data_IF_383129770909
#
_entry.id   IF_383129770909
#
_cell.length_a   1.000
_cell.length_b   1.000
_cell.length_c   1.000
_cell.angle_alpha   90.00
_cell.angle_beta   90.00
_cell.angle_gamma   90.00
#
_symmetry.space_group_name_H-M   'P 1'
#
loop_
_entity.id
_entity.type
_entity.pdbx_description
1 polymer ?
#
# COMPACT_ATOMS: atom_id res chain seq x y z
N UNK A 1 -51.53 20.56 49.25
CA UNK A 1 -50.92 19.33 48.82
C UNK A 1 -50.40 19.47 47.34
N UNK A 2 -50.90 20.71 47.56
CA UNK A 2 -50.02 20.81 45.73
C UNK A 2 -48.43 21.22 45.28
N UNK A 3 -48.19 21.06 46.34
CA UNK A 3 -46.18 21.23 46.72
C UNK A 3 -45.89 20.05 46.34
N UNK A 4 -46.57 19.02 46.47
CA UNK A 4 -45.75 17.66 45.50
C UNK A 4 -46.30 16.89 44.29
N UNK A 5 -47.01 17.84 43.37
CA UNK A 5 -47.23 17.59 42.22
C UNK A 5 -46.20 18.11 41.52
N UNK A 6 -45.78 19.14 42.01
CA UNK A 6 -44.33 20.22 41.18
C UNK A 6 -43.38 19.60 41.53
N UNK A 7 -43.07 18.87 42.87
CA UNK A 7 -41.82 18.11 42.51
C UNK A 7 -41.55 16.90 41.64
N UNK A 8 -42.54 16.07 41.46
CA UNK A 8 -42.90 14.88 40.60
C UNK A 8 -42.76 15.29 39.36
N UNK A 9 -43.14 16.35 38.62
CA UNK A 9 -43.48 17.21 37.52
C UNK A 9 -41.64 17.44 36.87
N UNK A 10 -41.32 18.04 37.90
CA UNK A 10 -39.72 18.63 37.91
C UNK A 10 -39.09 16.97 38.16
N UNK A 11 -39.31 16.24 38.49
CA UNK A 11 -38.50 15.03 38.52
C UNK A 11 -38.32 14.17 37.46
N UNK A 12 -40.08 14.28 36.61
CA UNK A 12 -39.69 13.55 35.66
C UNK A 12 -39.26 14.25 34.07
N UNK A 13 -39.16 15.91 34.29
CA UNK A 13 -38.28 16.36 33.11
C UNK A 13 -37.26 16.66 32.95
N UNK A 14 -36.64 16.34 34.35
CA UNK A 14 -35.05 16.14 34.60
C UNK A 14 -34.44 14.78 34.14
N UNK A 15 -35.07 13.57 34.03
CA UNK A 15 -35.29 12.32 33.88
C UNK A 15 -35.20 12.34 32.61
N UNK A 16 -36.46 12.88 31.80
CA UNK A 16 -36.41 12.96 30.24
C UNK A 16 -35.42 13.62 29.66
N UNK A 17 -34.72 14.76 29.91
CA UNK A 17 -33.45 15.63 29.29
C UNK A 17 -32.63 14.45 29.60
N UNK A 18 -32.10 14.03 30.84
CA UNK A 18 -31.09 13.16 30.91
C UNK A 18 -31.03 11.80 30.38
N UNK A 19 -32.11 11.30 29.78
CA UNK A 19 -32.32 10.49 28.33
C UNK A 19 -31.67 10.56 27.35
N UNK A 20 -32.10 11.94 27.12
CA UNK A 20 -32.21 12.38 25.65
C UNK A 20 -30.20 12.72 25.68
N UNK A 21 -29.83 13.53 26.83
CA UNK A 21 -28.68 13.38 26.57
C UNK A 21 -27.58 12.38 26.58
N UNK A 22 -28.02 11.38 27.16
CA UNK A 22 -27.52 10.13 27.34
C UNK A 22 -27.67 9.75 25.77
N UNK A 23 -29.08 9.60 25.34
CA UNK A 23 -29.33 9.35 23.16
C UNK A 23 -28.20 10.08 23.18
N UNK A 24 -27.76 11.24 22.86
CA UNK A 24 -26.86 11.66 21.95
C UNK A 24 -25.60 11.19 21.83
N UNK A 25 -25.14 11.08 23.67
CA UNK A 25 -23.47 10.68 23.56
C UNK A 25 -24.15 9.50 22.88
N UNK A 26 -24.65 8.49 23.07
CA UNK A 26 -24.73 7.52 22.52
C UNK A 26 -24.39 6.97 20.89
N UNK A 27 -25.42 8.38 20.48
CA UNK A 27 -25.50 7.75 19.35
C UNK A 27 -24.29 8.42 18.18
N UNK A 28 -23.31 9.39 18.86
CA UNK A 28 -22.16 10.13 19.02
C UNK A 28 -21.05 8.76 18.92
N UNK A 29 -21.09 8.48 19.65
CA UNK A 29 -20.22 6.76 20.01
C UNK A 29 -20.34 6.03 18.91
N UNK A 30 -21.78 5.81 18.81
CA UNK A 30 -21.53 4.50 17.27
C UNK A 30 -21.23 5.42 16.52
N UNK A 31 -21.87 6.64 15.70
CA UNK A 31 -21.18 7.36 14.75
C UNK A 31 -19.16 7.44 14.53
N UNK A 32 -18.56 7.64 15.05
CA UNK A 32 -17.33 7.56 16.08
C UNK A 32 -16.38 6.30 15.48
N UNK A 33 -17.44 5.07 16.05
CA UNK A 33 -17.16 3.47 16.28
C UNK A 33 -16.92 3.11 14.59
N UNK A 34 -17.73 3.30 13.52
CA UNK A 34 -18.37 3.32 12.47
C UNK A 34 -16.99 3.52 11.55
N UNK A 35 -16.68 5.16 11.77
CA UNK A 35 -15.76 5.53 11.12
C UNK A 35 -14.17 4.83 11.79
N UNK A 36 -14.16 4.75 12.59
CA UNK A 36 -12.66 4.18 13.37
C UNK A 36 -12.56 2.87 12.75
N UNK A 37 -13.60 1.75 12.64
CA UNK A 37 -13.33 1.30 12.12
C UNK A 37 -13.00 0.75 10.36
N UNK A 38 -13.66 1.71 9.90
CA UNK A 38 -13.42 1.76 8.03
C UNK A 38 -11.71 3.10 8.32
N UNK A 39 -11.52 3.58 8.92
CA UNK A 39 -9.87 4.02 9.08
C UNK A 39 -9.36 3.20 9.49
N UNK A 40 -8.99 2.06 10.56
CA UNK A 40 -8.31 1.19 10.55
C UNK A 40 -8.33 0.26 9.71
N UNK A 41 -9.34 -0.28 8.68
CA UNK A 41 -9.10 -1.43 7.62
C UNK A 41 -8.52 -0.37 7.21
N UNK A 42 -8.72 0.47 6.37
CA UNK A 42 -7.75 1.17 5.49
C UNK A 42 -6.40 1.23 5.87
N UNK A 43 -5.94 1.49 7.22
CA UNK A 43 -4.81 1.77 7.07
C UNK A 43 -4.01 0.63 7.31
N UNK A 44 -5.00 -0.77 7.75
CA UNK A 44 -4.49 -1.77 7.59
C UNK A 44 -3.54 -2.35 6.10
N UNK A 45 -5.12 -1.98 4.87
CA UNK A 45 -4.40 -2.16 3.76
C UNK A 45 -3.25 -1.85 3.06
N UNK A 46 -2.90 -0.36 4.03
CA UNK A 46 -1.88 0.60 3.54
C UNK A 46 -0.61 -0.13 4.04
N UNK A 47 -0.63 -0.39 5.44
CA UNK A 47 0.38 -1.27 6.13
C UNK A 47 1.02 -2.47 5.57
N UNK A 48 -0.24 -3.35 4.81
CA UNK A 48 0.21 -4.33 4.19
C UNK A 48 0.48 -4.28 3.07
N UNK A 49 0.31 -3.32 1.68
CA UNK A 49 1.22 -2.87 0.47
C UNK A 49 2.45 -1.96 0.90
N UNK A 50 2.61 -1.40 1.89
CA UNK A 50 4.18 -1.30 1.87
C UNK A 50 4.64 -2.44 2.27
N UNK A 51 4.69 -3.09 3.55
CA UNK A 51 5.59 -4.76 3.71
C UNK A 51 5.58 -5.11 2.17
N UNK A 52 4.38 -5.66 1.80
CA UNK A 52 4.57 -6.50 0.08
C UNK A 52 5.48 -5.58 -0.85
N UNK A 53 5.37 -4.56 -0.82
CA UNK A 53 6.40 -3.30 -1.31
C UNK A 53 7.99 -3.60 -1.14
N UNK A 54 8.42 -3.98 0.63
CA UNK A 54 9.68 -3.77 1.08
C UNK A 54 10.37 -5.39 0.57
N UNK A 55 9.31 -6.29 1.03
CA UNK A 55 9.22 -8.21 0.71
C UNK A 55 10.00 -7.46 -1.14
N UNK A 56 9.35 -7.34 -1.93
CA UNK A 56 9.61 -7.59 -3.70
C UNK A 56 10.63 -6.65 -3.91
N UNK A 57 11.05 -5.47 -3.07
CA UNK A 57 12.34 -4.81 -3.27
C UNK A 57 13.24 -5.94 -2.69
N UNK A 58 13.68 -6.22 -1.80
CA UNK A 58 14.39 -6.97 -1.33
C UNK A 58 14.05 -8.62 -2.10
N UNK A 59 13.30 -9.17 -2.49
CA UNK A 59 13.26 -10.36 -3.28
C UNK A 59 13.95 -9.81 -5.29
N UNK A 60 13.67 -8.60 -5.67
CA UNK A 60 14.14 -8.13 -6.85
C UNK A 60 15.64 -7.43 -6.56
N UNK A 61 16.20 -7.00 -5.81
CA UNK A 61 17.36 -6.68 -5.64
C UNK A 61 18.51 -8.05 -5.13
N UNK A 62 17.76 -9.46 -4.39
CA UNK A 62 18.50 -10.49 -4.56
C UNK A 62 18.29 -11.00 -5.67
N UNK A 63 16.99 -11.43 -7.09
CA UNK A 63 17.15 -12.03 -7.78
C UNK A 63 18.26 -11.45 -8.58
N UNK A 64 18.63 -9.83 -8.49
CA UNK A 64 19.03 -9.21 -9.56
C UNK A 64 20.73 -10.09 -9.22
N UNK A 65 20.91 -9.78 -7.78
CA UNK A 65 22.47 -10.11 -7.54
C UNK A 65 22.68 -11.68 -8.09
N UNK A 66 22.11 -12.61 -7.97
CA UNK A 66 21.92 -13.39 -8.32
C UNK A 66 22.03 -14.24 -9.87
N UNK A 67 21.82 -13.82 -10.36
CA UNK A 67 21.79 -13.16 -12.08
C UNK A 67 23.12 -13.09 -12.64
N UNK A 68 23.50 -14.40 -13.31
CA UNK A 68 24.43 -14.16 -14.04
C UNK A 68 24.60 -13.04 -14.84
N UNK A 69 26.12 -12.60 -15.12
CA UNK A 69 26.24 -10.69 -15.88
C UNK A 69 26.75 -11.32 -17.05
N UNK A 70 27.47 -12.03 -17.40
CA UNK A 70 28.03 -12.75 -18.46
C UNK A 70 27.23 -13.40 -19.70
N UNK A 71 26.50 -13.60 -19.87
CA UNK A 71 25.63 -14.45 -20.57
C UNK A 71 25.25 -13.38 -21.48
N UNK A 72 24.48 -14.32 -22.56
CA UNK A 72 23.24 -13.90 -23.40
C UNK A 72 21.55 -13.69 -22.99
N UNK A 73 21.54 -12.48 -23.00
CA UNK A 73 19.83 -12.12 -22.14
C UNK A 73 19.84 -11.79 -21.01
N UNK A 74 20.89 -11.85 -20.25
CA UNK A 74 20.87 -11.53 -18.67
C UNK A 74 20.49 -10.60 -18.00
N UNK A 75 19.41 -9.72 -18.41
CA UNK A 75 18.25 -8.53 -17.60
C UNK A 75 17.45 -9.25 -17.09
N UNK A 76 17.31 -9.02 -16.08
CA UNK A 76 16.40 -9.78 -14.93
C UNK A 76 14.78 -8.87 -15.55
N UNK A 77 14.06 -9.38 -16.23
CA UNK A 77 12.31 -9.38 -16.80
C UNK A 77 11.49 -8.81 -15.52
N UNK A 78 10.33 -7.92 -15.55
CA UNK A 78 9.32 -7.85 -14.77
C UNK A 78 9.55 -8.68 -13.68
N UNK A 79 9.10 -8.92 -12.19
CA UNK A 79 8.94 -9.57 -11.30
C UNK A 79 7.46 -8.99 -11.03
N UNK A 80 6.30 -9.46 -11.85
CA UNK A 80 5.06 -9.56 -11.56
C UNK A 80 4.28 -10.62 -10.37
N UNK A 81 3.38 -10.30 -9.56
CA UNK A 81 2.83 -11.12 -8.61
C UNK A 81 1.49 -10.68 -8.22
N UNK A 82 1.05 -11.43 -7.92
CA UNK A 82 -0.78 -11.34 -6.73
C UNK A 82 -0.48 -12.25 -5.73
N UNK A 83 -1.08 -11.47 -4.55
CA UNK A 83 -1.11 -11.85 -3.56
C UNK A 83 -2.63 -12.06 -2.85
N UNK A 84 -3.52 -13.11 -2.53
CA UNK A 84 -4.44 -13.24 -2.48
C UNK A 84 -5.06 -13.86 -3.66
N UNK A 85 -6.79 -13.90 -3.42
CA UNK A 85 -7.41 -14.86 -4.40
C UNK A 85 -7.63 -14.22 -5.57
N UNK A 86 -8.18 -13.04 -5.12
CA UNK A 86 -9.12 -12.12 -6.42
C UNK A 86 -8.18 -10.52 -5.97
N UNK A 87 -7.39 -10.08 -6.13
CA UNK A 87 -7.09 -8.39 -6.16
C UNK A 87 -7.45 -7.62 -7.24
N UNK A 88 -8.50 -8.24 -8.34
CA UNK A 88 -9.51 -7.51 -9.43
C UNK A 88 -10.73 -6.98 -8.58
N UNK A 89 -11.11 -7.84 -7.33
CA UNK A 89 -12.34 -7.60 -6.99
C UNK A 89 -12.05 -7.38 -5.63
N UNK A 90 -11.19 -7.05 -5.12
CA UNK A 90 -10.48 -6.23 -3.81
C UNK A 90 -10.13 -7.30 -2.84
N UNK A 91 -9.93 -8.44 -3.14
CA UNK A 91 -9.20 -9.71 -2.53
C UNK A 91 -7.98 -9.85 -2.58
N UNK A 92 -7.62 -8.49 -2.37
CA UNK A 92 -6.02 -9.51 -2.71
C UNK A 92 -4.65 -7.90 -2.93
N UNK A 93 -3.65 -8.21 -3.40
CA UNK A 93 -2.59 -7.14 -4.00
C UNK A 93 -2.03 -7.91 -4.97
N UNK A 94 -2.19 -6.70 -6.54
CA UNK A 94 -1.26 -7.24 -7.17
C UNK A 94 0.02 -6.08 -7.19
N UNK A 95 0.87 -6.86 -7.46
CA UNK A 95 2.42 -6.47 -7.01
C UNK A 95 2.65 -6.37 -8.72
N UNK A 96 3.58 -5.26 -9.36
CA UNK A 96 4.20 -5.07 -9.98
C UNK A 96 6.09 -4.02 -10.13
N UNK A 97 6.53 -5.10 -10.07
CA UNK A 97 7.91 -4.56 -9.91
C UNK A 97 9.19 -4.32 -11.24
N UNK A 98 9.30 -3.42 -11.40
CA UNK A 98 9.92 -2.72 -12.51
C UNK A 98 11.52 -1.97 -12.61
N UNK A 99 12.24 -3.01 -13.23
CA UNK A 99 13.60 -2.62 -12.71
C UNK A 99 14.21 -2.19 -13.94
N UNK A 100 15.16 -1.12 -13.64
CA UNK A 100 15.78 -0.22 -14.71
C UNK A 100 17.08 -0.47 -14.12
N UNK A 101 17.98 -0.11 -15.38
CA UNK A 101 19.49 -0.81 -15.06
C UNK A 101 20.17 0.62 -15.64
N UNK A 102 21.55 1.27 -15.05
CA UNK A 102 22.10 1.98 -15.28
C UNK A 102 23.81 2.18 -15.09
N UNK A 103 24.56 1.51 -16.41
CA UNK A 103 25.74 1.04 -15.86
C UNK A 103 26.88 0.78 -17.77
N UNK A 104 27.66 0.47 -17.93
CA UNK A 104 28.88 0.15 -18.78
C UNK A 104 27.65 -0.59 -20.11
N UNK A 105 27.81 0.26 -21.44
CA UNK A 105 27.07 -0.82 -22.39
C UNK A 105 27.45 -1.99 -22.49
N UNK A 106 28.92 -2.19 -22.60
CA UNK A 106 28.97 -4.43 -22.75
C UNK A 106 28.33 -4.90 -21.11
N UNK A 107 27.74 -4.43 -20.58
CA UNK A 107 26.86 -5.01 -19.19
C UNK A 107 25.35 -4.69 -19.30
N UNK A 108 25.02 -4.03 -20.03
CA UNK A 108 23.95 -3.76 -20.29
C UNK A 108 22.87 -3.35 -21.73
N UNK A 109 23.89 -3.93 -22.60
CA UNK A 109 23.61 -3.91 -24.21
C UNK A 109 22.97 -4.97 -24.59
N UNK A 110 22.60 -5.76 -24.07
CA UNK A 110 21.63 -6.89 -24.30
C UNK A 110 20.44 -6.74 -23.31
N UNK A 111 20.30 -5.84 -22.46
CA UNK A 111 18.79 -5.44 -21.70
C UNK A 111 18.11 -4.63 -22.63
N UNK A 112 16.53 -5.01 -22.98
CA UNK A 112 15.76 -4.09 -23.71
C UNK A 112 16.00 -2.95 -23.51
N UNK A 113 16.02 -1.88 -24.70
CA UNK A 113 16.04 -0.55 -24.51
C UNK A 113 15.33 0.16 -23.45
N UNK A 114 14.05 -0.21 -23.17
CA UNK A 114 12.99 0.09 -22.56
C UNK A 114 13.33 0.09 -20.83
N UNK A 115 14.46 -0.45 -20.68
CA UNK A 115 14.90 -0.74 -18.85
C UNK A 115 16.21 -0.53 -19.10
N UNK A 116 16.86 0.60 -19.97
CA UNK A 116 18.05 1.06 -19.85
C UNK A 116 18.10 2.58 -19.54
N UNK A 117 18.57 3.16 -18.60
CA UNK A 117 18.46 4.34 -18.47
C UNK A 117 19.53 5.21 -19.18
N UNK A 118 20.62 4.80 -18.77
CA UNK A 118 22.15 5.13 -19.28
C UNK A 118 23.14 4.14 -19.46
N UNK A 119 23.81 3.72 -20.81
CA UNK A 119 24.67 3.16 -20.92
C UNK A 119 26.07 3.16 -21.29
N UNK A 120 25.97 4.66 -21.31
CA UNK A 120 27.44 5.60 -21.45
C UNK A 120 28.38 6.02 -20.56
N UNK A 121 28.13 4.84 -18.97
CA UNK A 121 28.88 5.08 -18.08
C UNK A 121 30.76 4.18 -18.85
N UNK A 122 31.40 5.42 -18.81
CA UNK A 122 32.39 4.95 -19.28
C UNK A 122 33.71 4.56 -18.21
N UNK A 123 33.72 4.57 -16.72
CA UNK A 123 34.31 4.19 -16.32
C UNK A 123 33.83 2.72 -15.89
N UNK A 124 35.43 2.15 -16.29
CA UNK A 124 35.46 0.26 -15.99
C UNK A 124 34.87 -0.19 -14.67
N UNK A 125 34.91 0.71 -13.85
CA UNK A 125 34.90 0.34 -12.37
C UNK A 125 34.07 0.05 -11.73
N UNK A 126 32.91 1.01 -12.36
CA UNK A 126 31.54 1.54 -11.56
C UNK A 126 30.63 0.02 -11.42
N UNK A 127 30.36 -0.24 -10.54
CA UNK A 127 29.13 -0.81 -10.11
C UNK A 127 28.05 -0.60 -10.75
N UNK A 128 27.39 -1.70 -11.10
CA UNK A 128 25.89 -1.52 -12.22
C UNK A 128 25.12 -1.16 -11.25
N UNK A 129 24.12 0.00 -11.35
CA UNK A 129 23.27 0.80 -10.47
C UNK A 129 21.79 -0.03 -10.74
N UNK A 130 21.55 -0.52 -10.14
CA UNK A 130 19.44 -0.59 -10.76
C UNK A 130 18.68 0.39 -9.79
N UNK A 131 17.55 0.63 -10.51
CA UNK A 131 16.45 1.33 -9.96
C UNK A 131 15.59 0.19 -9.99
N UNK A 132 14.88 0.07 -8.71
CA UNK A 132 13.80 -1.09 -8.64
C UNK A 132 12.79 0.23 -8.27
N UNK A 133 11.76 0.07 -8.96
CA UNK A 133 10.21 0.48 -8.67
C UNK A 133 8.85 -0.78 -8.24
N UNK A 134 8.49 -0.73 -7.48
CA UNK A 134 7.65 -1.59 -7.02
C UNK A 134 6.04 -0.86 -7.11
N UNK A 135 5.34 -1.60 -7.78
CA UNK A 135 3.66 -0.71 -7.40
C UNK A 135 3.39 -1.66 -6.65
N UNK A 136 2.38 -1.91 -5.83
CA UNK A 136 1.60 -2.17 -5.11
C UNK A 136 0.00 -1.73 -5.26
N UNK A 137 -0.68 -2.49 -6.29
CA UNK A 137 -2.01 -1.65 -6.14
C UNK A 137 -2.91 -2.58 -5.60
N UNK A 138 -4.18 -2.14 -4.69
CA UNK A 138 -5.25 -2.82 -4.17
C UNK A 138 -6.58 -1.95 -4.76
N UNK A 139 -7.60 -2.81 -4.38
CA UNK A 139 -8.90 -1.88 -4.27
C UNK A 139 -9.68 -2.01 -2.70
N UNK A 140 -10.28 -1.13 -2.72
CA UNK A 140 -11.23 -1.12 -1.78
C UNK A 140 -12.10 -2.14 -1.82
N UNK A 141 -12.60 -3.23 -0.84
CA UNK A 141 -13.28 -4.45 -0.41
C UNK A 141 -14.61 -3.78 -0.81
N UNK A 142 -14.71 -3.00 0.05
CA UNK A 142 -16.31 -2.04 -0.20
C UNK A 142 -16.97 -0.93 -1.42
N UNK A 143 -15.62 -1.38 -2.43
CA UNK A 143 -15.86 -0.67 -3.69
C UNK A 143 -14.97 -1.42 -4.58
N UNK A 144 -15.48 -2.67 -5.22
CA UNK A 144 -14.34 -3.32 -5.86
C UNK A 144 -14.62 -3.15 -7.48
N UNK A 145 -15.64 -1.86 -7.94
CA UNK A 145 -15.62 -1.19 -9.34
C UNK A 145 -14.52 0.14 -9.18
N UNK A 146 -14.44 0.72 -7.87
CA UNK A 146 -13.62 1.99 -8.09
C UNK A 146 -12.15 1.86 -8.65
N UNK A 147 -10.80 3.08 -8.71
CA UNK A 147 -10.15 2.90 -9.07
C UNK A 147 -8.60 2.03 -8.01
N UNK A 148 -7.88 1.82 -8.81
CA UNK A 148 -6.98 0.75 -8.11
C UNK A 148 -6.52 1.88 -7.32
N UNK A 149 -6.19 1.86 -5.97
CA UNK A 149 -5.12 2.28 -4.92
C UNK A 149 -3.74 2.03 -5.25
N UNK A 150 -2.44 2.68 -5.38
CA UNK A 150 -1.46 2.12 -5.65
C UNK A 150 -0.58 2.63 -4.35
N UNK A 151 0.20 2.04 -3.63
CA UNK A 151 1.39 2.21 -3.48
C UNK A 151 2.57 1.68 -3.88
N UNK A 152 3.26 3.02 -4.36
CA UNK A 152 4.69 3.14 -5.04
C UNK A 152 6.09 3.67 -4.16
N UNK A 153 6.83 2.22 -4.23
CA UNK A 153 8.49 2.67 -3.76
C UNK A 153 9.38 2.21 -4.52
N UNK A 154 10.15 3.39 -4.90
CA UNK A 154 11.45 3.40 -5.58
C UNK A 154 12.76 3.37 -4.80
N UNK A 155 13.54 2.34 -5.40
CA UNK A 155 15.10 2.54 -4.05
C UNK A 155 15.61 2.40 -5.65
N UNK A 156 17.07 2.71 -5.28
CA UNK A 156 18.30 2.90 -5.80
C UNK A 156 19.27 2.23 -5.15
N UNK A 157 19.78 0.62 -5.88
CA UNK A 157 20.95 -0.22 -5.31
C UNK A 157 22.05 -0.29 -6.31
N UNK A 158 22.78 -0.20 -5.36
CA UNK A 158 24.62 -0.01 -6.02
C UNK A 158 24.66 -2.30 -5.84
N UNK A 159 25.38 -1.79 -7.00
CA UNK A 159 24.97 -4.03 -6.84
C UNK A 159 26.50 -4.09 -7.71
#
# INVERSE_FOLDING_TARGET
MKNREMRKAFSMITAIFVIVLMATVAVLILSLSGKMVKETTAQFQREQAMLLAKSYTEYAVMAVTANDRNGTGNCLSDIDGNYGADPAHGKGYRIRVRLAYIGHADQIASCAATRTFANNVVTEKTPLNIIVDVYVEYKDPDNPSGPWLAYHRRTLQKI
#
